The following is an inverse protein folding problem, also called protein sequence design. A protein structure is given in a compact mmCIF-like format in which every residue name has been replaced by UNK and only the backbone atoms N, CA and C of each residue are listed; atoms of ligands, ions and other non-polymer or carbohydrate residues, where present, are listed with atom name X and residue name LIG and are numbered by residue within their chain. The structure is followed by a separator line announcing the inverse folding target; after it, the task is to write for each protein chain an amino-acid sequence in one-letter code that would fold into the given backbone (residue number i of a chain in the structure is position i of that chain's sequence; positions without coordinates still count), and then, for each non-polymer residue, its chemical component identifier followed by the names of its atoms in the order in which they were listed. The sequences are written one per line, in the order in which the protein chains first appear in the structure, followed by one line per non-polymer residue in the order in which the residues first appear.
data_IF_212131158465
#
_entry.id   IF_212131158465
#
_cell.length_a   1.000
_cell.length_b   1.000
_cell.length_c   1.000
_cell.angle_alpha   90.00
_cell.angle_beta   90.00
_cell.angle_gamma   90.00
#
_symmetry.space_group_name_H-M   'P 1'
#
loop_
_entity.id
_entity.type
_entity.pdbx_description
1 polymer ?
#
# COMPACT_ATOMS: atom_id res chain seq x y z
N UNK A 1 -22.57 -22.12 -1.47
CA UNK A 1 -23.59 -21.11 -2.93
C UNK A 1 -21.98 -19.73 -2.32
N UNK A 2 -21.05 -19.75 -3.02
CA UNK A 2 -19.79 -18.64 -3.45
C UNK A 2 -20.79 -17.14 -3.60
N UNK A 3 -20.78 -16.34 -2.79
CA UNK A 3 -21.46 -15.04 -3.11
C UNK A 3 -20.60 -14.51 -4.16
N UNK A 4 -21.70 -13.65 -5.18
CA UNK A 4 -21.30 -13.00 -5.94
C UNK A 4 -20.15 -12.41 -6.34
N UNK A 5 -19.77 -11.41 -5.26
CA UNK A 5 -18.65 -10.40 -4.80
C UNK A 5 -17.49 -11.28 -4.91
N UNK A 6 -17.65 -12.34 -3.77
CA UNK A 6 -16.32 -13.40 -3.78
C UNK A 6 -16.03 -14.03 -4.74
N UNK A 7 -16.67 -14.54 -5.58
CA UNK A 7 -16.30 -14.64 -6.97
C UNK A 7 -16.01 -13.90 -7.81
N UNK A 8 -15.99 -12.99 -7.64
CA UNK A 8 -15.32 -11.51 -8.64
C UNK A 8 -14.24 -11.34 -8.13
N UNK A 9 -14.28 -11.33 -6.97
CA UNK A 9 -12.78 -11.08 -5.98
C UNK A 9 -11.93 -11.98 -6.54
N UNK A 10 -11.81 -12.94 -6.05
CA UNK A 10 -11.59 -14.26 -6.47
C UNK A 10 -10.44 -14.29 -7.90
N UNK A 11 -11.59 -13.77 -8.57
CA UNK A 11 -10.86 -13.58 -10.49
C UNK A 11 -10.05 -12.80 -10.84
N UNK A 12 -9.82 -11.91 -9.49
CA UNK A 12 -9.19 -10.42 -9.85
C UNK A 12 -7.54 -11.23 -9.50
N UNK A 13 -7.70 -12.22 -9.15
CA UNK A 13 -5.92 -13.06 -8.80
C UNK A 13 -5.76 -13.53 -9.98
N UNK A 14 -4.72 -12.97 -10.50
CA UNK A 14 -4.08 -13.54 -11.96
C UNK A 14 -2.86 -14.40 -11.34
N UNK A 15 -2.26 -14.36 -10.27
CA UNK A 15 -1.44 -15.59 -9.86
C UNK A 15 -1.35 -15.54 -8.65
N UNK A 16 -1.21 -16.40 -7.80
CA UNK A 16 -1.24 -16.66 -6.27
C UNK A 16 0.29 -16.16 -5.88
N UNK A 17 0.02 -15.42 -4.97
CA UNK A 17 1.54 -14.96 -4.87
C UNK A 17 2.11 -16.39 -3.91
N UNK A 18 3.32 -15.94 -3.73
CA UNK A 18 4.29 -17.61 -3.08
C UNK A 18 4.67 -17.15 -1.48
N UNK A 19 3.87 -18.58 -0.77
CA UNK A 19 3.59 -18.40 0.69
C UNK A 19 4.89 -17.73 1.22
N UNK A 20 5.78 -18.19 0.86
CA UNK A 20 7.27 -17.43 1.62
C UNK A 20 6.80 -16.21 2.06
N UNK A 21 6.98 -15.21 0.93
CA UNK A 21 6.76 -13.92 0.98
C UNK A 21 5.78 -13.04 1.33
N UNK A 22 4.69 -14.03 1.40
CA UNK A 22 3.32 -13.39 2.32
C UNK A 22 3.21 -13.59 4.02
N UNK A 23 4.20 -14.71 4.08
CA UNK A 23 4.62 -15.24 5.82
C UNK A 23 5.55 -14.18 6.05
N UNK A 24 6.55 -13.59 5.06
CA UNK A 24 7.05 -12.34 5.85
C UNK A 24 6.97 -11.13 5.84
N UNK A 25 5.88 -11.05 4.62
CA UNK A 25 4.89 -9.17 4.89
C UNK A 25 4.03 -9.57 6.46
N UNK A 26 3.80 -10.52 6.26
CA UNK A 26 2.53 -10.65 7.81
C UNK A 26 3.32 -10.70 9.32
N UNK A 27 4.94 -11.21 8.73
CA UNK A 27 5.89 -11.51 10.27
C UNK A 27 5.86 -9.89 10.57
N UNK A 28 6.44 -8.91 9.49
CA UNK A 28 6.63 -7.40 10.26
C UNK A 28 5.21 -6.97 10.17
N UNK A 29 4.28 -7.40 9.54
CA UNK A 29 3.04 -6.34 10.30
C UNK A 29 2.62 -7.02 11.63
N UNK A 30 2.82 -7.99 11.56
CA UNK A 30 2.33 -8.78 13.56
C UNK A 30 3.29 -7.71 14.39
N UNK A 31 4.28 -8.16 14.18
CA UNK A 31 5.78 -7.55 15.05
C UNK A 31 5.59 -6.14 14.99
N UNK A 32 5.21 -5.35 14.12
CA UNK A 32 4.45 -3.92 14.45
C UNK A 32 3.32 -3.89 15.48
N UNK A 33 2.67 -4.36 15.30
CA UNK A 33 1.25 -4.89 15.85
C UNK A 33 1.48 -4.98 17.22
N UNK A 34 2.75 -5.51 17.47
CA UNK A 34 2.52 -6.36 18.97
C UNK A 34 3.71 -4.76 19.77
N UNK A 35 4.60 -4.23 18.75
CA UNK A 35 5.36 -3.64 19.46
C UNK A 35 6.11 -2.40 18.80
N UNK A 36 5.00 -1.42 18.39
CA UNK A 36 4.85 -0.43 17.64
C UNK A 36 5.95 0.21 17.72
N UNK A 37 6.50 0.95 18.66
CA UNK A 37 7.88 1.91 19.08
C UNK A 37 9.15 1.11 18.96
N UNK A 38 9.27 -0.08 18.23
CA UNK A 38 10.33 -0.92 18.15
C UNK A 38 10.25 -1.39 17.13
N UNK A 39 9.71 -1.62 16.22
CA UNK A 39 9.02 -1.70 14.48
C UNK A 39 8.58 -0.72 13.75
N UNK A 40 9.23 -0.45 12.35
CA UNK A 40 8.38 0.56 12.01
C UNK A 40 7.06 0.19 10.84
N UNK A 41 6.84 0.89 10.62
CA UNK A 41 5.50 0.54 9.41
C UNK A 41 6.18 0.00 8.35
N UNK A 42 5.37 -1.16 7.78
CA UNK A 42 5.77 -1.83 6.42
C UNK A 42 5.55 -0.90 5.07
N UNK A 43 6.51 -0.77 4.67
CA UNK A 43 6.70 0.95 3.53
C UNK A 43 7.06 -0.24 2.25
N UNK A 44 5.46 0.49 1.64
CA UNK A 44 5.55 -0.21 -0.02
C UNK A 44 5.31 0.94 -0.45
N UNK A 45 6.32 0.79 -2.02
CA UNK A 45 6.92 1.74 -2.66
C UNK A 45 5.74 1.32 -4.05
N UNK A 46 4.86 2.52 -4.60
CA UNK A 46 3.84 1.99 -5.80
C UNK A 46 4.70 2.84 -6.77
N UNK A 47 4.82 1.95 -7.97
CA UNK A 47 5.27 2.75 -9.11
C UNK A 47 4.39 2.58 -10.09
N UNK A 48 3.63 2.97 -11.14
CA UNK A 48 2.84 3.16 -12.00
C UNK A 48 2.79 4.51 -13.19
N UNK A 49 1.96 4.19 -14.03
CA UNK A 49 1.75 5.59 -14.74
C UNK A 49 0.49 6.67 -14.22
N UNK A 50 0.06 7.68 -14.92
CA UNK A 50 -1.42 8.16 -14.97
C UNK A 50 -2.50 7.78 -13.90
N UNK A 51 -2.70 6.37 -13.93
CA UNK A 51 -3.71 6.23 -12.96
C UNK A 51 -3.41 5.86 -11.30
N UNK A 52 -2.25 5.80 -10.96
CA UNK A 52 -1.24 5.40 -10.05
C UNK A 52 -0.79 7.19 -9.47
N UNK A 53 -0.71 7.25 -10.01
CA UNK A 53 -0.35 8.96 -9.37
C UNK A 53 -1.65 9.83 -9.15
N UNK A 54 -2.91 9.03 -9.77
CA UNK A 54 -3.62 9.70 -8.82
C UNK A 54 -4.26 10.79 -10.29
N UNK A 55 -3.97 11.41 -10.49
CA UNK A 55 -4.88 12.19 -12.04
C UNK A 55 -5.97 12.42 -11.84
N UNK A 56 -6.80 13.31 -12.13
CA UNK A 56 -8.26 13.58 -12.14
C UNK A 56 -9.25 12.93 -11.00
N UNK A 57 -7.79 12.29 -9.77
CA UNK A 57 -8.88 11.88 -8.91
C UNK A 57 -9.52 12.87 -7.70
N UNK A 58 -10.32 13.16 -8.11
CA UNK A 58 -11.04 14.84 -6.75
C UNK A 58 -11.93 14.14 -5.51
N UNK A 59 -11.98 13.04 -5.43
CA UNK A 59 -13.46 12.81 -4.91
C UNK A 59 -13.09 10.84 -3.96
N UNK A 60 -12.79 11.53 -2.57
CA UNK A 60 -12.55 9.92 -1.63
C UNK A 60 -14.16 9.39 -1.99
N UNK A 61 -14.71 8.54 -3.04
CA UNK A 61 -16.00 7.55 -2.52
C UNK A 61 -16.05 6.60 -1.87
N UNK A 62 -14.92 6.31 -1.48
CA UNK A 62 -15.12 5.49 -0.07
C UNK A 62 -15.66 5.41 1.32
N UNK A 63 -15.65 6.72 1.42
CA UNK A 63 -16.39 7.57 2.72
C UNK A 63 -15.39 7.42 4.10
N UNK A 64 -14.19 6.90 3.91
CA UNK A 64 -12.75 6.94 4.62
C UNK A 64 -12.98 8.14 4.55
N UNK A 65 -12.09 8.49 6.42
CA UNK A 65 -11.52 9.55 6.52
C UNK A 65 -10.73 10.44 5.49
N UNK A 66 -10.70 11.85 5.44
CA UNK A 66 -9.61 12.04 4.52
C UNK A 66 -8.56 12.93 5.68
N UNK A 67 -7.41 11.76 6.02
CA UNK A 67 -6.25 11.99 6.73
C UNK A 67 -5.09 13.19 6.23
N UNK A 68 -5.41 13.43 4.68
CA UNK A 68 -4.38 14.75 4.04
C UNK A 68 -5.45 15.14 3.02
N UNK A 69 -5.30 16.40 3.08
CA UNK A 69 -5.74 17.13 2.06
C UNK A 69 -5.23 17.20 0.69
N UNK A 70 -6.08 16.95 -0.49
CA UNK A 70 -5.46 17.42 -1.64
C UNK A 70 -5.97 16.21 -2.50
N UNK A 71 -5.45 16.20 -3.91
CA UNK A 71 -5.32 15.38 -5.33
C UNK A 71 -4.38 13.79 -4.41
N UNK A 72 -3.81 13.91 -3.65
CA UNK A 72 -2.70 12.50 -3.25
C UNK A 72 -4.12 11.65 -2.56
N UNK A 73 -4.62 12.24 -1.39
CA UNK A 73 -6.00 11.51 -0.75
C UNK A 73 -6.48 10.91 -1.82
N UNK A 74 -6.75 10.67 -2.89
CA UNK A 74 -7.88 10.08 -3.64
C UNK A 74 -7.02 8.99 -4.22
N UNK A 75 -5.95 9.09 -4.71
CA UNK A 75 -5.19 8.06 -5.06
C UNK A 75 -5.52 6.72 -5.07
N UNK A 76 -5.47 5.62 -5.50
CA UNK A 76 -6.11 4.21 -5.52
C UNK A 76 -4.72 3.73 -4.12
N UNK A 77 -3.83 4.12 -4.45
CA UNK A 77 -2.32 4.05 -3.25
C UNK A 77 -2.30 4.19 -1.98
N UNK A 78 -3.08 5.61 -1.92
CA UNK A 78 -3.60 6.03 -0.79
C UNK A 78 -4.37 5.77 0.30
N UNK A 79 -5.67 5.08 -0.87
CA UNK A 79 -6.65 4.70 -0.54
C UNK A 79 -6.86 3.28 -0.06
N UNK A 80 -5.65 2.74 -0.77
CA UNK A 80 -5.18 1.17 -0.22
C UNK A 80 -4.42 1.12 1.23
N UNK A 81 -3.48 1.76 0.91
CA UNK A 81 -2.69 2.26 2.78
C UNK A 81 -4.16 2.39 3.55
N UNK A 82 -5.23 2.75 3.44
CA UNK A 82 -6.12 3.78 4.31
C UNK A 82 -6.95 2.14 5.02
N UNK A 83 -7.10 1.33 3.79
CA UNK A 83 -7.30 -0.12 3.83
C UNK A 83 -7.19 -0.80 4.80
N UNK A 84 -5.54 -0.57 4.11
CA UNK A 84 -4.57 -1.50 5.45
C UNK A 84 -4.78 -1.45 6.37
N UNK A 85 -4.65 -0.57 6.80
CA UNK A 85 -4.09 0.43 8.81
C UNK A 85 -5.60 0.21 8.97
N UNK A 86 -6.79 -0.26 8.82
CA UNK A 86 -8.24 -0.16 9.28
C UNK A 86 -8.57 -1.23 8.86
N UNK A 87 -8.24 -2.18 8.12
CA UNK A 87 -8.99 -3.37 8.10
C UNK A 87 -7.92 -4.69 8.64
N UNK A 88 -6.61 -4.38 8.43
CA UNK A 88 -5.43 -5.48 9.05
C UNK A 88 -5.63 -5.24 10.77
N UNK A 89 -5.84 -4.46 11.41
CA UNK A 89 -6.52 -4.35 13.26
C UNK A 89 -7.99 -5.66 13.13
N UNK A 90 -8.72 -5.44 12.68
CA UNK A 90 -10.27 -5.76 12.57
C UNK A 90 -10.04 -7.84 12.28
N UNK A 91 -9.01 -8.13 11.02
CA UNK A 91 -8.47 -9.06 10.87
C UNK A 91 -7.92 -10.18 11.88
N UNK A 92 -6.44 -9.33 12.58
CA UNK A 92 -5.85 -10.25 13.28
C UNK A 92 -6.64 -10.15 15.28
N UNK A 93 -8.02 -9.44 15.00
CA UNK A 93 -8.57 -9.02 16.75
C UNK A 93 -7.44 -8.56 17.80
N UNK A 94 -6.72 -8.06 17.48
CA UNK A 94 -5.61 -6.88 18.26
C UNK A 94 -6.16 -5.71 18.28
N UNK A 95 -6.10 -5.67 19.60
CA UNK A 95 -6.73 -3.89 19.73
C UNK A 95 -5.36 -3.22 19.95
N UNK A 96 -5.60 -2.65 19.08
CA UNK A 96 -4.89 -1.22 19.08
C UNK A 96 -4.39 -0.39 20.15
N UNK A 97 -2.93 -0.15 20.76
CA UNK A 97 -2.68 0.59 21.66
C UNK A 97 -3.21 1.71 21.42
N UNK A 98 -4.16 2.10 22.73
CA UNK A 98 -4.70 3.41 22.95
C UNK A 98 -3.80 4.62 22.86
N UNK A 99 -4.07 5.63 21.65
CA UNK A 99 -2.61 6.13 21.15
C UNK A 99 -2.51 7.31 22.70
N UNK A 100 -2.09 7.03 23.55
CA UNK A 100 -1.86 7.99 24.33
C UNK A 100 -0.43 9.38 24.44
N UNK A 101 -0.25 8.89 22.52
CA UNK A 101 0.83 9.66 22.44
C UNK A 101 0.29 10.26 20.94
N UNK A 102 0.65 11.75 20.94
CA UNK A 102 0.51 12.59 18.86
C UNK A 102 0.56 11.87 18.29
N UNK A 103 1.16 10.38 18.02
CA UNK A 103 1.55 9.75 17.04
C UNK A 103 1.05 9.24 16.57
N UNK A 104 0.05 9.38 15.11
CA UNK A 104 -0.75 8.28 14.55
C UNK A 104 0.06 7.15 14.23
N UNK A 105 -0.71 5.82 15.11
CA UNK A 105 -0.48 4.58 14.57
C UNK A 105 -0.66 4.06 13.32
N UNK A 106 0.34 3.79 12.69
CA UNK A 106 0.11 3.20 11.16
C UNK A 106 1.29 1.45 10.81
N UNK A 107 0.49 0.74 10.18
CA UNK A 107 0.52 -0.48 10.46
C UNK A 107 1.85 -0.66 8.67
N UNK A 108 1.04 0.39 8.16
CA UNK A 108 2.04 0.53 6.70
C UNK A 108 1.84 1.86 6.51
N UNK A 109 2.98 2.06 5.22
CA UNK A 109 3.10 3.29 4.94
C UNK A 109 3.44 3.14 3.26
N UNK A 110 3.03 3.30 2.56
CA UNK A 110 2.63 3.40 1.37
C UNK A 110 3.32 4.49 0.58
N UNK A 111 4.30 4.80 -0.73
CA UNK A 111 4.98 5.62 -1.29
C UNK A 111 4.56 5.58 -2.54
N UNK A 112 3.95 6.46 -3.13
CA UNK A 112 3.45 6.67 -4.63
C UNK A 112 5.04 7.28 -5.13
N UNK A 113 5.10 6.28 -6.10
CA UNK A 113 6.60 6.87 -6.89
C UNK A 113 5.82 7.21 -9.00
N UNK A 114 4.63 7.20 -8.25
CA UNK A 114 4.19 6.48 -9.90
C UNK A 114 4.18 8.20 -10.95
N UNK A 115 4.79 8.33 -12.24
CA UNK A 115 4.86 8.90 -13.22
C UNK A 115 3.96 9.52 -14.37
N UNK A 116 2.72 10.21 -14.30
CA UNK A 116 2.34 10.30 -15.45
C UNK A 116 3.12 9.85 -17.32
N UNK A 117 2.34 9.25 -17.93
CA UNK A 117 2.98 8.72 -19.28
C UNK A 117 4.29 7.90 -19.47
N UNK A 118 4.55 8.02 -18.15
CA UNK A 118 5.68 6.34 -18.06
C UNK A 118 5.37 5.30 -18.13
N UNK A 119 6.07 4.32 -18.49
CA UNK A 119 6.04 2.73 -18.78
C UNK A 119 6.64 2.00 -17.34
N UNK A 120 6.88 0.67 -17.61
CA UNK A 120 7.80 -0.58 -16.55
C UNK A 120 9.06 -0.03 -17.09
N UNK A 121 9.58 0.62 -17.83
CA UNK A 121 11.46 0.63 -18.26
C UNK A 121 11.40 1.96 -17.68
N UNK A 122 10.91 2.76 -17.64
CA UNK A 122 11.05 4.47 -16.17
C UNK A 122 11.24 3.28 -15.15
N UNK A 123 10.26 2.88 -14.51
CA UNK A 123 9.82 2.01 -13.29
C UNK A 123 11.14 1.48 -12.75
N UNK A 124 12.00 0.50 -13.39
CA UNK A 124 13.33 -0.27 -13.55
C UNK A 124 13.93 0.26 -13.65
N UNK A 125 14.22 1.70 -14.48
CA UNK A 125 15.30 2.37 -14.29
C UNK A 125 15.69 3.24 -12.79
N UNK A 126 14.52 3.71 -12.38
CA UNK A 126 14.44 4.09 -10.85
C UNK A 126 15.04 2.95 -9.78
N UNK A 127 14.59 1.85 -9.87
CA UNK A 127 15.09 0.84 -9.06
C UNK A 127 16.73 0.24 -9.06
N UNK A 128 17.08 0.40 -10.67
CA UNK A 128 18.31 -0.18 -11.05
C UNK A 128 19.63 1.05 -10.74
N UNK A 129 18.89 2.50 -10.73
CA UNK A 129 19.84 3.07 -10.24
C UNK A 129 20.05 3.73 -9.24
N UNK A 130 19.17 2.89 -7.71
CA UNK A 130 18.83 3.70 -6.67
C UNK A 130 18.41 5.01 -6.50
N UNK A 131 17.89 5.74 -7.60
CA UNK A 131 17.42 6.99 -7.67
C UNK A 131 16.57 7.49 -6.27
N UNK A 132 15.69 6.41 -5.60
CA UNK A 132 15.17 6.85 -4.86
C UNK A 132 15.98 6.75 -3.33
N UNK A 133 17.27 6.53 -3.61
CA UNK A 133 18.04 6.16 -2.14
C UNK A 133 17.96 5.88 -0.89
N UNK A 134 17.51 6.16 0.06
CA UNK A 134 17.48 5.98 1.36
C UNK A 134 16.28 5.28 1.47
N UNK A 135 14.84 5.73 0.78
CA UNK A 135 13.34 5.30 0.68
C UNK A 135 13.66 3.85 0.17
N UNK A 136 14.61 3.67 -0.50
CA UNK A 136 14.54 2.05 -1.16
C UNK A 136 15.06 0.90 -0.20
N UNK A 137 16.55 1.57 0.91
CA UNK A 137 16.68 0.79 1.51
C UNK A 137 15.74 -0.10 2.49
N UNK A 138 14.84 0.75 3.08
CA UNK A 138 13.78 0.57 3.88
C UNK A 138 12.51 -0.04 3.41
N UNK A 139 12.40 -0.43 1.73
CA UNK A 139 11.09 -0.39 1.64
C UNK A 139 11.01 -2.13 1.60
N UNK A 140 9.69 -2.50 1.79
CA UNK A 140 9.36 -4.18 1.90
C UNK A 140 8.57 -5.00 0.87
N UNK A 141 8.33 -3.74 0.65
CA UNK A 141 7.16 -4.64 -0.67
C UNK A 141 7.30 -3.25 -2.10
N UNK A 142 7.30 -3.90 -2.89
CA UNK A 142 7.33 -2.38 -4.27
C UNK A 142 5.87 -2.91 -5.02
N UNK A 143 5.22 -2.22 -5.34
CA UNK A 143 4.09 -3.01 -6.51
C UNK A 143 4.50 -1.94 -7.57
N UNK A 144 4.30 -3.05 -8.95
CA UNK A 144 4.50 -2.30 -10.00
C UNK A 144 3.47 -2.32 -10.58
N UNK A 145 2.66 -1.25 -11.00
CA UNK A 145 1.54 -0.60 -11.44
C UNK A 145 1.54 -0.09 -12.95
N UNK A 146 1.52 -0.86 -14.16
CA UNK A 146 2.12 -0.59 -15.56
C UNK A 146 1.43 -0.82 -16.50
N UNK A 147 0.62 -2.17 -15.95
CA UNK A 147 0.23 -2.92 -17.09
C UNK A 147 -1.08 -2.31 -17.86
N UNK A 148 -1.21 -0.60 -17.72
CA UNK A 148 -2.22 0.09 -19.01
C UNK A 148 -1.44 1.13 -19.50
N UNK A 149 -0.09 1.04 -19.25
CA UNK A 149 0.65 2.04 -19.73
C UNK A 149 1.63 1.11 -20.60
N UNK A 150 2.44 0.10 -20.31
CA UNK A 150 2.41 -1.33 -21.35
C UNK A 150 2.02 -1.55 -22.09
#
# INVERSE_FOLDING_TARGET
MMDLLQSRLLRSIKVRPHPFVMERVVEIIMNRMKNPNQHPPLRIAVFGGLVTEGFRSRFNSIGLSESQNGFQACAWSYKFERVLNQVLPLLFDEHLPASDTSQSFSLVEVKNYAVSGTDSSIGATILEYNLLGTDMAVTGVVISSFGSND
#
